data_IF_483269923989
#
_entry.id   IF_483269923989
#
_cell.length_a   1.000
_cell.length_b   1.000
_cell.length_c   1.000
_cell.angle_alpha   90.00
_cell.angle_beta   90.00
_cell.angle_gamma   90.00
#
_symmetry.space_group_name_H-M   'P 1'
#
loop_
_entity.id
_entity.type
_entity.pdbx_description
1 polymer ?
#
# COMPACT_ATOMS: atom_id res chain seq x y z
N UNK A 1 -4.15 -20.34 -2.73
CA UNK A 1 -5.40 -20.48 -1.21
C UNK A 1 -5.11 -21.67 -0.60
N UNK A 2 -5.03 -22.66 -1.55
CA UNK A 2 -5.09 -24.00 -1.01
C UNK A 2 -3.48 -24.16 0.24
N UNK A 3 -2.37 -23.03 -0.57
CA UNK A 3 -0.96 -23.28 0.06
C UNK A 3 -1.41 -22.81 1.60
N UNK A 4 -2.09 -21.71 2.03
CA UNK A 4 -2.43 -21.24 2.89
C UNK A 4 -1.54 -19.52 3.10
N UNK A 5 -1.34 -19.32 2.11
CA UNK A 5 -0.63 -17.90 2.01
C UNK A 5 -1.57 -16.75 1.97
N UNK A 6 -2.66 -16.87 1.56
CA UNK A 6 -4.15 -16.13 1.74
C UNK A 6 -4.29 -16.44 3.16
N UNK A 7 -4.58 -15.84 3.71
CA UNK A 7 -5.05 -15.88 5.53
C UNK A 7 -6.81 -16.12 5.52
N UNK A 8 -7.61 -16.55 5.98
CA UNK A 8 -8.82 -16.02 6.16
C UNK A 8 -9.71 -15.15 6.33
N UNK A 9 -8.48 -14.29 7.32
CA UNK A 9 -8.91 -12.49 7.32
C UNK A 9 -8.91 -12.32 5.87
N UNK A 10 -8.45 -12.55 4.74
CA UNK A 10 -8.22 -11.98 3.64
C UNK A 10 -9.09 -12.50 2.79
N UNK A 11 -9.59 -13.61 2.83
CA UNK A 11 -11.36 -14.08 2.86
C UNK A 11 -12.59 -13.69 3.03
N UNK A 12 -13.75 -13.05 2.32
CA UNK A 12 -14.99 -12.15 2.71
C UNK A 12 -15.56 -12.86 1.31
N UNK A 13 -17.12 -12.68 2.26
CA UNK A 13 -18.36 -12.77 0.82
C UNK A 13 -19.59 -12.02 1.35
N UNK A 14 -20.19 -11.73 0.94
CA UNK A 14 -21.51 -10.82 0.99
C UNK A 14 -22.18 -11.57 1.73
N UNK A 15 -22.51 -12.94 1.42
CA UNK A 15 -23.53 -13.75 2.65
C UNK A 15 -22.72 -15.29 3.00
N UNK A 16 -23.57 -16.27 3.21
CA UNK A 16 -23.12 -18.07 3.47
C UNK A 16 -24.40 -18.03 3.77
N UNK A 17 -24.75 -19.16 3.17
CA UNK A 17 -26.19 -20.04 3.48
C UNK A 17 -25.71 -20.71 4.97
N UNK A 18 -24.35 -20.71 5.65
CA UNK A 18 -23.95 -20.87 7.11
C UNK A 18 -22.27 -20.92 7.04
N UNK A 19 -22.09 -19.59 7.89
CA UNK A 19 -21.01 -19.43 7.91
C UNK A 19 -19.45 -20.03 8.29
N UNK A 20 -20.00 -21.46 8.86
CA UNK A 20 -19.21 -22.46 10.01
C UNK A 20 -18.47 -23.52 8.70
N UNK A 21 -19.74 -24.12 7.87
CA UNK A 21 -19.98 -25.68 7.23
C UNK A 21 -19.47 -25.03 5.55
N UNK A 22 -20.19 -23.49 5.15
CA UNK A 22 -20.35 -23.07 3.83
C UNK A 22 -19.56 -21.57 3.57
N UNK A 23 -18.49 -21.45 5.04
CA UNK A 23 -18.18 -20.12 5.10
C UNK A 23 -17.47 -19.78 3.82
N UNK A 24 -17.00 -18.49 3.36
CA UNK A 24 -15.31 -17.69 2.60
C UNK A 24 -14.39 -18.87 2.94
N UNK A 25 -13.83 -18.84 4.16
CA UNK A 25 -13.10 -19.39 4.63
C UNK A 25 -12.79 -21.02 3.75
N UNK A 26 -14.10 -21.57 3.32
CA UNK A 26 -13.92 -23.08 3.18
C UNK A 26 -13.41 -22.69 1.62
N UNK A 27 -14.06 -21.87 0.77
CA UNK A 27 -14.02 -21.71 -0.47
C UNK A 27 -12.36 -22.12 -0.76
N UNK A 28 -11.34 -22.71 -0.66
CA UNK A 28 -9.88 -23.19 -0.92
C UNK A 28 -10.09 -24.46 -1.80
N UNK A 29 -9.24 -23.74 -2.68
CA UNK A 29 -8.65 -25.35 -3.24
C UNK A 29 -8.18 -26.46 -3.17
N UNK A 30 -8.71 -27.77 -3.31
CA UNK A 30 -8.45 -28.74 -2.77
C UNK A 30 -8.83 -29.45 -0.82
N UNK A 31 -9.52 -28.38 -0.24
CA UNK A 31 -9.88 -28.88 0.90
C UNK A 31 -10.99 -30.14 0.98
N UNK A 32 -11.12 -31.13 0.78
CA UNK A 32 -12.31 -31.54 0.43
C UNK A 32 -12.96 -32.39 2.00
N UNK A 33 -11.95 -32.46 2.94
CA UNK A 33 -12.30 -33.52 4.33
C UNK A 33 -12.05 -32.17 5.69
N UNK A 34 -12.21 -30.93 5.29
CA UNK A 34 -12.40 -29.74 6.47
C UNK A 34 -13.85 -29.00 5.76
N UNK A 35 -14.31 -29.66 6.63
CA UNK A 35 -16.40 -29.47 6.90
C UNK A 35 -16.90 -29.75 5.38
N UNK A 36 -17.81 -28.67 4.76
CA UNK A 36 -18.79 -28.95 3.49
C UNK A 36 -17.37 -28.48 2.24
N UNK A 37 -16.28 -28.49 2.54
CA UNK A 37 -15.27 -27.79 1.49
C UNK A 37 -15.93 -27.13 0.35
N UNK A 38 -16.39 -25.73 0.60
CA UNK A 38 -16.85 -25.02 -0.42
C UNK A 38 -17.24 -23.46 -0.10
N UNK A 39 -17.59 -22.24 -0.71
CA UNK A 39 -18.17 -21.48 0.05
C UNK A 39 -19.87 -21.54 -0.79
N UNK A 40 -20.37 -21.53 -0.01
CA UNK A 40 -21.81 -20.75 -0.73
C UNK A 40 -22.84 -19.87 -0.38
N UNK A 41 -23.67 -18.98 -1.16
CA UNK A 41 -23.90 -17.83 -0.77
C UNK A 41 -25.58 -18.31 0.22
N UNK A 42 -26.21 -17.13 0.90
CA UNK A 42 -27.34 -17.90 1.41
C UNK A 42 -28.45 -17.79 0.49
N UNK A 43 -28.37 -16.73 -0.54
CA UNK A 43 -30.01 -16.82 -1.77
C UNK A 43 -28.98 -17.69 -2.95
N UNK A 44 -30.30 -18.35 -3.42
CA UNK A 44 -30.13 -19.10 -4.96
C UNK A 44 -29.66 -17.66 -5.81
N UNK A 45 -29.09 -18.38 -6.93
CA UNK A 45 -28.09 -17.35 -7.72
C UNK A 45 -29.40 -17.53 -8.76
N UNK A 46 -29.78 -16.54 -9.14
CA UNK A 46 -30.51 -16.21 -10.21
C UNK A 46 -30.07 -14.85 -11.32
N UNK A 47 -30.52 -14.78 -12.32
CA UNK A 47 -30.29 -13.23 -13.19
C UNK A 47 -30.35 -12.33 -12.40
N UNK A 48 -29.70 -11.17 -12.46
CA UNK A 48 -29.01 -10.04 -11.58
C UNK A 48 -29.22 -10.13 -10.32
N UNK A 49 -28.85 -11.53 -9.04
CA UNK A 49 -28.67 -11.71 -8.19
C UNK A 49 -26.97 -11.04 -7.75
N UNK A 50 -26.50 -10.41 -7.22
CA UNK A 50 -25.42 -9.99 -6.75
C UNK A 50 -24.14 -10.62 -5.78
N UNK A 51 -24.32 -11.96 -5.44
CA UNK A 51 -23.51 -12.61 -4.25
C UNK A 51 -21.87 -12.73 -5.10
N UNK A 52 -21.00 -12.33 -3.81
CA UNK A 52 -19.60 -12.24 -4.38
C UNK A 52 -18.52 -13.26 -3.30
N UNK A 53 -17.48 -13.92 -3.62
CA UNK A 53 -16.55 -13.74 -3.02
C UNK A 53 -15.43 -13.19 -2.95
N UNK A 54 -14.86 -12.86 -2.14
CA UNK A 54 -13.67 -11.38 -2.06
C UNK A 54 -12.81 -12.82 -1.74
N UNK A 55 -11.23 -11.83 -2.42
CA UNK A 55 -10.13 -12.21 -2.05
C UNK A 55 -8.95 -11.08 -2.10
N UNK A 56 -8.43 -10.73 -0.92
CA UNK A 56 -7.10 -9.45 -1.50
C UNK A 56 -5.96 -10.25 -2.05
N UNK A 57 -6.05 -9.87 -2.99
CA UNK A 57 -4.83 -10.46 -3.93
C UNK A 57 -4.66 -10.20 -5.61
N UNK A 58 -3.21 -10.35 -6.12
CA UNK A 58 -3.19 -9.83 -7.22
C UNK A 58 -3.12 -10.94 -8.48
N UNK A 59 -3.78 -11.35 -9.22
CA UNK A 59 -3.94 -12.35 -10.40
C UNK A 59 -4.04 -12.27 -11.73
N UNK A 60 -3.50 -13.51 -11.92
CA UNK A 60 -3.27 -13.69 -13.07
C UNK A 60 -4.14 -14.52 -14.03
N UNK A 61 -4.39 -15.89 -13.18
CA UNK A 61 -5.68 -16.57 -13.62
C UNK A 61 -6.12 -17.53 -12.63
N UNK A 62 -7.71 -17.55 -12.68
CA UNK A 62 -8.82 -18.03 -11.53
C UNK A 62 -8.64 -19.56 -12.21
N UNK A 63 -9.21 -20.62 -10.96
CA UNK A 63 -9.47 -21.60 -11.21
C UNK A 63 -10.37 -22.00 -10.09
N UNK A 64 -11.36 -22.96 -10.58
CA UNK A 64 -12.70 -22.67 -9.63
C UNK A 64 -13.28 -24.60 -9.89
N UNK A 65 -14.15 -24.71 -8.63
CA UNK A 65 -14.76 -26.61 -8.79
C UNK A 65 -15.85 -25.74 -7.95
N UNK A 66 -16.80 -26.77 -7.98
CA UNK A 66 -17.96 -27.16 -7.46
C UNK A 66 -17.84 -27.61 -5.41
N UNK A 67 -18.69 -28.00 -4.83
CA UNK A 67 -18.55 -28.75 -3.88
C UNK A 67 -18.57 -30.29 -4.10
N UNK A 68 -17.66 -30.95 -3.56
CA UNK A 68 -17.66 -32.06 -3.84
C UNK A 68 -18.30 -32.85 -2.40
N UNK A 69 -17.75 -32.27 -1.23
CA UNK A 69 -18.28 -32.95 0.16
C UNK A 69 -18.63 -34.57 0.19
N UNK A 70 -17.65 -35.08 0.02
CA UNK A 70 -17.29 -36.46 -0.01
C UNK A 70 -18.29 -37.38 -1.07
N UNK A 71 -18.78 -36.53 -1.96
CA UNK A 71 -19.73 -36.98 -3.00
C UNK A 71 -20.77 -36.76 -3.06
N UNK A 72 -21.12 -36.24 -2.23
CA UNK A 72 -22.75 -35.59 -1.93
C UNK A 72 -22.73 -33.92 -1.85
N UNK A 73 -22.11 -33.61 -2.95
CA UNK A 73 -22.22 -32.38 -3.23
C UNK A 73 -22.72 -32.46 -4.39
N UNK A 74 -23.63 -31.46 -5.10
CA UNK A 74 -23.93 -31.61 -6.26
C UNK A 74 -24.08 -29.70 -6.64
N UNK A 75 -23.46 -28.80 -5.96
CA UNK A 75 -23.84 -27.48 -6.38
C UNK A 75 -22.46 -27.09 -6.78
N UNK A 76 -22.38 -26.30 -7.91
CA UNK A 76 -21.51 -25.58 -8.05
C UNK A 76 -21.82 -24.60 -9.50
N UNK A 77 -21.19 -23.35 -9.73
CA UNK A 77 -21.25 -22.65 -10.33
C UNK A 77 -20.98 -22.64 -11.69
N UNK A 78 -21.80 -22.47 -12.71
CA UNK A 78 -21.60 -22.55 -14.06
C UNK A 78 -21.07 -21.53 -14.78
N UNK A 79 -21.44 -20.34 -13.96
CA UNK A 79 -20.85 -19.22 -14.71
C UNK A 79 -20.57 -18.37 -13.30
N UNK A 80 -19.41 -17.35 -13.72
CA UNK A 80 -19.11 -15.81 -12.57
C UNK A 80 -18.78 -15.29 -13.84
N UNK A 81 -18.53 -14.13 -13.27
CA UNK A 81 -17.84 -12.67 -13.58
C UNK A 81 -17.11 -11.95 -12.24
N UNK A 82 -15.89 -11.56 -12.83
CA UNK A 82 -15.03 -10.90 -12.09
C UNK A 82 -14.88 -9.49 -11.83
N UNK A 83 -15.24 -8.77 -10.54
CA UNK A 83 -15.05 -7.66 -10.22
C UNK A 83 -13.84 -7.16 -9.45
N UNK A 84 -13.41 -6.23 -9.56
CA UNK A 84 -11.65 -5.74 -8.70
C UNK A 84 -11.73 -4.39 -8.53
N UNK A 85 -11.01 -4.42 -7.43
CA UNK A 85 -10.47 -2.94 -6.99
C UNK A 85 -9.18 -2.62 -7.47
N UNK A 86 -8.97 -1.99 -7.64
CA UNK A 86 -7.21 -1.18 -8.16
C UNK A 86 -6.35 -0.50 -6.84
N UNK A 87 -7.29 0.50 -6.85
CA UNK A 87 -7.55 1.49 -5.69
C UNK A 87 -8.88 1.99 -5.56
N UNK A 88 -8.65 2.54 -4.16
CA UNK A 88 -9.56 3.28 -4.19
C UNK A 88 -11.42 2.71 -3.51
N UNK A 89 -12.51 3.23 -3.87
CA UNK A 89 -13.63 2.47 -3.00
C UNK A 89 -14.47 2.25 -4.66
N UNK A 90 -14.06 1.99 -6.16
CA UNK A 90 -14.89 1.90 -6.83
C UNK A 90 -14.26 0.34 -7.66
N UNK A 91 -15.20 -0.46 -7.62
CA UNK A 91 -15.06 -1.63 -7.96
C UNK A 91 -14.78 -1.84 -9.42
N UNK A 92 -14.49 -2.30 -10.32
CA UNK A 92 -14.45 -2.49 -11.97
C UNK A 92 -14.89 -3.73 -12.25
N UNK A 93 -15.75 -4.03 -13.67
CA UNK A 93 -15.65 -5.32 -13.79
C UNK A 93 -14.78 -5.89 -14.90
N UNK A 94 -14.50 -7.10 -14.64
CA UNK A 94 -13.38 -7.53 -15.90
C UNK A 94 -14.22 -7.83 -17.46
N UNK A 95 -13.48 -7.21 -18.30
CA UNK A 95 -13.61 -7.80 -19.56
C UNK A 95 -12.63 -8.57 -20.60
N UNK A 96 -12.56 -9.43 -20.99
CA UNK A 96 -11.77 -9.52 -21.99
C UNK A 96 -11.30 -8.61 -22.75
N UNK A 97 -10.57 -9.29 -23.80
CA UNK A 97 -10.08 -8.01 -25.21
C UNK A 97 -11.23 -7.78 -25.98
N UNK A 98 -12.04 -8.87 -26.33
CA UNK A 98 -13.41 -9.20 -26.97
C UNK A 98 -14.46 -8.55 -26.20
N UNK A 99 -14.25 -8.04 -24.98
CA UNK A 99 -15.72 -7.03 -24.21
C UNK A 99 -16.50 -8.25 -23.59
N UNK A 100 -16.41 -9.41 -23.44
CA UNK A 100 -17.07 -10.60 -22.83
C UNK A 100 -16.56 -10.28 -21.05
N UNK A 101 -17.88 -10.84 -20.43
CA UNK A 101 -17.04 -10.36 -18.82
C UNK A 101 -17.98 -11.63 -18.38
N UNK A 102 -18.75 -12.81 -18.73
CA UNK A 102 -19.27 -13.88 -18.94
C UNK A 102 -18.23 -14.88 -18.79
N UNK A 103 -18.07 -15.66 -18.19
CA UNK A 103 -17.04 -16.66 -17.82
C UNK A 103 -18.05 -17.85 -17.47
N UNK A 104 -17.78 -18.72 -18.49
CA UNK A 104 -18.15 -20.69 -18.59
C UNK A 104 -16.71 -20.97 -17.54
N UNK A 105 -17.52 -21.41 -16.77
CA UNK A 105 -16.68 -21.99 -15.09
C UNK A 105 -17.17 -23.57 -15.55
N UNK A 106 -18.13 -24.11 -14.34
CA UNK A 106 -17.53 -25.35 -13.98
C UNK A 106 -19.00 -26.28 -14.76
N UNK A 107 -18.94 -27.89 -15.00
CA UNK A 107 -19.89 -28.44 -15.77
C UNK A 107 -20.73 -29.42 -14.85
N UNK A 108 -19.40 -29.31 -14.05
CA UNK A 108 -19.79 -31.01 -12.48
C UNK A 108 -19.07 -30.23 -11.23
N UNK A 109 -19.11 -31.14 -10.31
CA UNK A 109 -18.40 -30.50 -9.09
C UNK A 109 -17.11 -30.63 -8.82
N UNK A 110 -16.40 -31.66 -9.34
CA UNK A 110 -15.22 -32.42 -9.14
C UNK A 110 -14.04 -31.85 -10.21
N UNK A 111 -14.63 -31.37 -11.67
CA UNK A 111 -13.14 -30.72 -12.50
C UNK A 111 -12.97 -29.56 -12.18
N UNK A 112 -11.52 -29.32 -12.36
CA UNK A 112 -11.00 -28.10 -12.03
C UNK A 112 -10.93 -27.46 -13.25
N UNK A 113 -11.35 -26.17 -13.54
CA UNK A 113 -11.27 -25.35 -14.79
C UNK A 113 -10.36 -23.83 -14.38
N UNK A 114 -9.65 -23.74 -14.89
CA UNK A 114 -8.80 -22.63 -14.98
C UNK A 114 -9.07 -22.12 -16.10
N UNK A 115 -8.84 -20.69 -16.00
CA UNK A 115 -9.41 -19.47 -16.77
C UNK A 115 -7.82 -18.43 -16.74
N UNK A 116 -7.31 -18.26 -17.15
CA UNK A 116 -6.24 -17.39 -17.99
C UNK A 116 -6.70 -16.04 -17.99
N UNK A 117 -6.76 -15.01 -17.21
CA UNK A 117 -7.46 -13.57 -18.12
C UNK A 117 -6.25 -13.17 -18.62
N UNK A 118 -6.97 -12.49 -20.23
CA UNK A 118 -5.87 -12.07 -20.91
C UNK A 118 -7.45 -10.40 -21.23
N UNK A 119 -6.86 -9.32 -21.04
CA UNK A 119 -5.40 -9.11 -19.97
C UNK A 119 -5.80 -9.93 -18.69
N UNK A 120 -3.98 -9.71 -18.08
CA UNK A 120 -4.19 -10.00 -16.66
C UNK A 120 -4.63 -8.79 -15.65
N UNK A 121 -5.36 -8.78 -14.29
CA UNK A 121 -5.90 -7.53 -13.50
C UNK A 121 -4.92 -7.19 -12.48
N UNK A 122 -4.50 -6.23 -12.29
CA UNK A 122 -3.91 -5.61 -10.96
C UNK A 122 -4.68 -5.17 -10.17
N UNK A 123 -5.11 -5.43 -9.30
CA UNK A 123 -5.92 -5.58 -8.21
C UNK A 123 -5.53 -5.73 -6.56
N UNK A 124 -6.03 -5.16 -5.64
CA UNK A 124 -5.97 -4.98 -4.66
C UNK A 124 -6.69 -5.86 -3.57
N UNK A 125 -7.79 -6.19 -4.33
CA UNK A 125 -9.26 -6.93 -4.07
C UNK A 125 -9.73 -7.57 -5.23
N UNK A 126 -10.28 -8.38 -5.31
CA UNK A 126 -10.77 -9.09 -6.34
C UNK A 126 -12.03 -9.49 -6.00
N UNK A 127 -13.38 -9.47 -6.92
CA UNK A 127 -14.71 -10.53 -6.14
C UNK A 127 -15.14 -11.55 -7.65
N UNK A 128 -15.82 -12.74 -7.25
CA UNK A 128 -16.16 -13.41 -7.88
C UNK A 128 -17.29 -13.95 -7.68
N UNK A 129 -18.28 -13.50 -8.62
CA UNK A 129 -19.68 -13.12 -9.04
C UNK A 129 -20.46 -14.20 -9.46
N UNK A 130 -20.40 -15.12 -9.01
CA UNK A 130 -21.27 -16.43 -9.66
C UNK A 130 -22.63 -15.85 -9.98
N UNK A 131 -22.87 -16.66 -11.23
CA UNK A 131 -24.26 -16.29 -12.14
C UNK A 131 -24.33 -17.69 -12.58
N UNK A 132 -25.98 -17.25 -12.98
CA UNK A 132 -26.77 -18.53 -13.79
C UNK A 132 -28.16 -17.76 -14.44
N UNK A 133 -28.60 -18.38 -15.28
CA UNK A 133 -29.45 -17.84 -16.04
C UNK A 133 -30.93 -18.03 -15.96
N UNK A 134 -30.99 -19.21 -14.81
CA UNK A 134 -31.94 -20.11 -13.77
C UNK A 134 -31.51 -20.13 -12.00
N UNK A 135 -32.89 -20.01 -11.57
CA UNK A 135 -32.72 -19.96 -10.07
C UNK A 135 -31.73 -21.28 -9.56
N UNK A 136 -30.70 -20.81 -9.19
CA UNK A 136 -29.89 -22.63 -8.56
C UNK A 136 -29.19 -22.64 -7.42
N UNK A 137 -28.92 -23.44 -6.25
CA UNK A 137 -27.66 -23.33 -5.63
C UNK A 137 -26.53 -23.34 -6.29
N UNK A 138 -25.75 -22.61 -5.90
CA UNK A 138 -24.31 -22.81 -6.59
C UNK A 138 -23.26 -22.92 -5.00
N UNK A 139 -22.18 -23.20 -5.53
CA UNK A 139 -21.07 -23.20 -4.37
C UNK A 139 -19.75 -23.12 -5.01
N UNK A 140 -18.68 -22.48 -4.74
CA UNK A 140 -17.12 -22.26 -5.50
C UNK A 140 -16.11 -22.97 -4.78
N UNK A 141 -15.03 -23.51 -5.19
CA UNK A 141 -14.09 -23.41 -4.58
C UNK A 141 -13.28 -22.76 -5.63
N UNK A 142 -11.99 -22.38 -5.19
CA UNK A 142 -11.08 -21.21 -5.42
C UNK A 142 -9.52 -21.23 -5.55
N UNK A 143 -8.94 -21.30 -6.86
CA UNK A 143 -7.43 -21.01 -6.56
C UNK A 143 -7.15 -19.80 -7.50
N UNK A 144 -6.57 -18.83 -6.79
CA UNK A 144 -5.65 -17.88 -7.38
C UNK A 144 -4.18 -17.84 -8.32
N UNK A 145 -3.66 -17.56 -9.38
CA UNK A 145 -3.07 -17.74 -9.47
C UNK A 145 -2.33 -16.36 -9.85
N UNK A 146 -1.19 -15.59 -9.31
CA UNK A 146 -0.71 -14.52 -9.81
C UNK A 146 0.83 -14.27 -9.08
N UNK A 147 1.12 -12.97 -8.92
CA UNK A 147 2.37 -12.79 -8.05
C UNK A 147 2.64 -11.36 -7.80
N UNK A 148 3.58 -10.72 -7.03
CA UNK A 148 3.35 -9.52 -6.10
C UNK A 148 3.45 -8.41 -6.89
N UNK A 149 2.40 -7.60 -7.41
CA UNK A 149 2.85 -6.09 -8.24
C UNK A 149 3.63 -4.93 -7.34
N UNK A 150 5.14 -5.01 -8.38
CA UNK A 150 5.86 -4.14 -7.45
C UNK A 150 5.88 -2.87 -8.76
N UNK A 151 5.15 -1.90 -8.41
CA UNK A 151 5.57 -0.12 -8.55
C UNK A 151 4.82 0.24 -9.63
N UNK A 152 3.23 0.42 -9.97
CA UNK A 152 2.74 1.35 -10.46
C UNK A 152 1.13 1.33 -9.68
N UNK A 153 0.53 2.50 -9.15
CA UNK A 153 -0.42 2.16 -8.50
C UNK A 153 -1.66 3.23 -9.55
N UNK A 154 -1.24 3.88 -10.21
CA UNK A 154 -2.19 5.00 -10.94
C UNK A 154 -1.54 5.19 -11.86
N UNK A 155 -1.54 4.15 -12.83
CA UNK A 155 -1.51 5.38 -14.62
C UNK A 155 -2.92 5.64 -14.73
N UNK A 156 -3.62 7.24 -14.99
CA UNK A 156 -4.42 7.65 -14.96
C UNK A 156 -6.06 6.63 -15.54
N UNK A 157 -6.51 7.11 -14.81
CA UNK A 157 -7.62 6.00 -15.04
C UNK A 157 -8.42 6.25 -16.66
N UNK A 158 -8.29 7.09 -17.02
CA UNK A 158 -8.26 7.43 -18.49
C UNK A 158 -7.57 6.65 -19.60
N UNK A 159 -6.31 6.10 -19.16
CA UNK A 159 -5.61 5.47 -20.43
C UNK A 159 -5.74 3.92 -20.85
N UNK A 160 -6.56 3.38 -20.10
CA UNK A 160 -7.09 2.18 -20.37
C UNK A 160 -8.81 2.32 -21.22
N UNK A 161 -9.01 3.52 -21.56
CA UNK A 161 -9.88 3.79 -22.29
C UNK A 161 -9.78 2.87 -23.60
N UNK A 162 -9.70 1.88 -24.31
CA UNK A 162 -10.02 1.36 -25.25
C UNK A 162 -9.67 2.52 -26.62
N UNK A 163 -9.19 2.50 -27.05
CA UNK A 163 -9.07 2.87 -28.30
C UNK A 163 -8.97 1.60 -29.19
N UNK A 164 -10.05 1.37 -29.49
CA UNK A 164 -10.64 0.13 -30.21
C UNK A 164 -10.17 0.63 -31.58
N UNK A 165 -9.21 0.20 -32.17
CA UNK A 165 -8.38 0.02 -33.23
C UNK A 165 -8.39 -1.26 -33.91
N UNK A 166 -9.71 -1.87 -34.42
CA UNK A 166 -10.04 -2.79 -34.99
C UNK A 166 -9.37 -2.69 -36.31
N UNK A 167 -8.27 -3.93 -36.09
CA UNK A 167 -7.39 -4.14 -37.24
C UNK A 167 -8.00 -5.70 -37.74
N UNK A 168 -8.57 -5.49 -39.17
CA UNK A 168 -9.27 -6.49 -39.95
C UNK A 168 -7.94 -7.25 -40.28
N UNK A 169 -7.93 -8.71 -40.75
CA UNK A 169 -6.81 -9.41 -41.24
C UNK A 169 -5.57 -9.84 -40.77
N UNK A 170 -5.51 -11.31 -40.43
CA UNK A 170 -5.03 -12.09 -40.25
C UNK A 170 -3.15 -12.10 -40.30
N UNK A 171 -2.81 -12.81 -39.50
CA UNK A 171 -1.05 -13.56 -39.36
C UNK A 171 -0.32 -12.00 -39.29
N UNK A 172 -0.12 -11.78 -38.06
CA UNK A 172 0.84 -11.58 -37.20
C UNK A 172 0.29 -10.94 -35.82
N UNK A 173 1.30 -11.67 -34.93
CA UNK A 173 0.75 -11.24 -33.81
C UNK A 173 2.02 -9.81 -33.34
N UNK A 174 1.16 -8.82 -33.66
CA UNK A 174 2.02 -7.72 -33.49
C UNK A 174 1.81 -7.08 -31.63
N UNK A 175 2.89 -6.95 -31.26
CA UNK A 175 2.68 -6.28 -30.16
C UNK A 175 1.77 -4.94 -29.30
N UNK A 176 0.90 -5.45 -28.69
CA UNK A 176 -0.13 -4.07 -28.29
C UNK A 176 0.51 -2.55 -28.06
N UNK A 177 0.25 -1.97 -28.27
CA UNK A 177 0.92 -0.31 -28.63
C UNK A 177 -0.36 0.83 -28.23
N UNK A 178 -0.07 1.60 -27.48
CA UNK A 178 -0.93 2.68 -27.38
C UNK A 178 -0.25 3.56 -28.15
N UNK A 179 -1.09 4.41 -28.78
CA UNK A 179 -0.33 5.45 -29.84
C UNK A 179 -0.61 6.80 -29.30
N UNK A 180 -0.30 7.37 -29.18
CA UNK A 180 -0.64 9.26 -28.72
C UNK A 180 -0.81 10.15 -29.75
N UNK A 181 -1.21 10.57 -30.26
CA UNK A 181 -1.16 11.96 -30.89
C UNK A 181 -0.48 13.02 -30.11
N UNK A 182 0.40 13.70 -31.19
CA UNK A 182 0.96 14.41 -30.48
C UNK A 182 -0.28 16.17 -30.36
N UNK A 183 0.52 16.66 -29.00
CA UNK A 183 -0.15 17.56 -28.59
C UNK A 183 0.38 18.92 -29.44
N UNK A 184 -0.13 20.43 -29.56
CA UNK A 184 -0.07 21.56 -30.57
C UNK A 184 1.37 21.68 -30.32
N UNK A 185 2.10 21.26 -29.51
CA UNK A 185 3.88 21.90 -29.05
C UNK A 185 4.69 20.29 -29.40
N UNK A 186 3.90 19.65 -30.33
CA UNK A 186 4.99 18.15 -30.51
C UNK A 186 5.07 17.20 -29.49
N UNK A 187 4.15 17.54 -28.00
CA UNK A 187 4.59 17.03 -27.42
C UNK A 187 3.87 15.76 -26.18
N UNK A 188 3.48 15.05 -25.43
CA UNK A 188 2.76 14.76 -24.76
C UNK A 188 3.09 14.02 -23.32
N UNK A 189 2.23 14.23 -22.70
CA UNK A 189 2.62 14.57 -21.20
C UNK A 189 1.41 13.09 -20.64
N UNK A 190 2.19 12.44 -19.48
CA UNK A 190 2.21 11.14 -18.76
C UNK A 190 2.82 11.71 -17.31
N UNK A 191 1.44 11.28 -16.72
CA UNK A 191 1.49 11.50 -15.30
C UNK A 191 1.23 9.87 -14.76
N UNK A 192 2.18 9.94 -13.33
CA UNK A 192 2.42 8.33 -12.72
C UNK A 192 2.64 8.65 -11.36
N UNK A 193 1.86 7.55 -10.86
CA UNK A 193 1.42 7.81 -9.27
C UNK A 193 1.81 6.50 -8.48
N UNK A 194 2.48 6.25 -7.20
CA UNK A 194 3.11 5.26 -6.54
C UNK A 194 2.37 5.19 -5.69
N UNK A 195 2.43 3.59 -5.00
CA UNK A 195 1.96 3.50 -3.81
C UNK A 195 2.19 4.26 -2.50
N UNK A 196 3.19 4.49 -2.70
CA UNK A 196 4.06 5.00 -1.80
C UNK A 196 5.95 5.75 -2.19
N UNK A 197 6.03 6.16 -1.53
CA UNK A 197 7.93 7.26 -1.87
C UNK A 197 8.70 5.86 -2.11
N UNK A 198 9.48 5.97 -3.50
CA UNK A 198 9.99 4.69 -3.76
C UNK A 198 11.14 5.75 -4.40
N UNK A 199 12.51 5.04 -4.53
CA UNK A 199 13.49 5.34 -5.13
C UNK A 199 14.51 4.68 -6.37
N UNK A 200 13.83 5.90 -6.98
CA UNK A 200 14.27 5.09 -8.58
C UNK A 200 15.91 5.12 -9.34
N UNK A 201 15.82 3.80 -10.05
CA UNK A 201 16.77 3.69 -10.68
C UNK A 201 16.83 4.49 -12.25
N UNK A 202 15.86 4.08 -12.61
CA UNK A 202 16.07 4.17 -14.38
C UNK A 202 14.46 4.10 -14.69
N UNK A 203 14.08 4.27 -15.90
CA UNK A 203 12.95 3.94 -16.46
C UNK A 203 13.11 3.65 -17.85
N UNK A 204 12.88 2.54 -18.20
CA UNK A 204 12.12 1.79 -20.05
C UNK A 204 11.30 2.23 -20.52
N UNK A 205 11.80 2.29 -22.02
CA UNK A 205 10.35 3.23 -22.49
C UNK A 205 10.67 2.17 -23.96
N UNK A 206 9.46 1.37 -23.96
CA UNK A 206 9.24 0.48 -25.29
C UNK A 206 8.51 1.23 -26.30
N UNK A 207 9.01 1.60 -27.38
CA UNK A 207 8.41 2.67 -28.79
C UNK A 207 8.72 2.04 -29.89
N UNK A 208 7.59 2.20 -30.72
CA UNK A 208 7.53 1.74 -32.19
C UNK A 208 8.30 2.76 -32.88
N UNK A 209 9.16 2.38 -33.78
CA UNK A 209 10.05 3.62 -34.10
C UNK A 209 10.73 4.63 -33.36
N UNK A 210 11.96 5.21 -33.65
CA UNK A 210 12.69 5.85 -33.19
C UNK A 210 12.38 7.63 -32.62
N UNK A 211 11.23 7.88 -32.63
CA UNK A 211 10.58 9.66 -33.01
C UNK A 211 10.98 9.76 -31.82
N UNK A 212 10.83 9.71 -30.98
CA UNK A 212 11.18 10.20 -29.81
C UNK A 212 12.32 10.75 -29.58
N UNK A 213 12.65 12.51 -29.32
CA UNK A 213 13.41 13.39 -29.66
C UNK A 213 13.88 13.77 -28.10
N UNK A 214 13.04 13.70 -27.12
CA UNK A 214 13.59 14.14 -25.60
C UNK A 214 12.75 13.93 -24.86
N UNK A 215 13.06 13.40 -23.84
CA UNK A 215 12.18 12.97 -22.59
C UNK A 215 12.48 13.77 -21.44
N UNK A 216 11.57 14.49 -20.72
CA UNK A 216 11.61 15.03 -19.73
C UNK A 216 10.77 14.20 -18.43
N UNK A 217 11.94 14.60 -17.22
CA UNK A 217 11.30 14.15 -15.99
C UNK A 217 11.36 14.32 -15.15
N UNK A 218 10.29 14.81 -14.49
CA UNK A 218 10.06 15.60 -13.09
C UNK A 218 9.83 14.41 -11.71
N UNK A 219 9.90 14.76 -10.61
CA UNK A 219 9.78 13.91 -9.65
C UNK A 219 9.09 15.25 -8.79
N UNK A 220 7.88 14.16 -7.83
CA UNK A 220 7.08 15.02 -6.46
C UNK A 220 7.01 14.12 -5.64
N UNK A 221 7.92 14.47 -4.46
CA UNK A 221 7.41 13.67 -3.21
C UNK A 221 6.28 13.82 -2.71
N UNK A 222 5.21 14.43 -2.82
CA UNK A 222 3.91 14.86 -2.10
C UNK A 222 3.18 14.25 -2.97
N UNK A 223 2.84 14.36 -4.22
CA UNK A 223 2.14 13.89 -5.51
C UNK A 223 1.42 15.35 -5.99
N UNK A 224 1.72 16.40 -5.64
CA UNK A 224 0.65 17.30 -5.94
C UNK A 224 1.82 18.48 -6.68
N UNK A 225 3.22 18.62 -6.37
CA UNK A 225 4.01 19.57 -6.95
C UNK A 225 5.59 18.67 -7.17
N UNK A 226 5.37 19.67 -8.57
CA UNK A 226 6.60 18.42 -9.50
C UNK A 226 7.20 20.23 -9.78
N UNK A 227 8.72 19.44 -8.67
CA UNK A 227 10.03 20.54 -8.88
C UNK A 227 10.51 20.26 -10.16
N UNK A 228 10.92 21.81 -11.00
CA UNK A 228 11.97 21.78 -11.84
C UNK A 228 13.46 21.39 -11.27
N UNK A 229 13.71 21.68 -10.48
CA UNK A 229 14.99 21.07 -9.74
C UNK A 229 15.47 19.66 -9.59
N UNK A 230 14.02 19.14 -9.70
CA UNK A 230 14.29 17.30 -9.64
C UNK A 230 14.08 17.12 -10.98
N UNK A 231 14.49 17.78 -12.05
CA UNK A 231 14.26 17.56 -13.58
C UNK A 231 15.28 17.03 -14.28
N UNK A 232 14.86 15.37 -15.02
CA UNK A 232 15.74 15.28 -15.23
C UNK A 232 15.50 15.04 -17.20
N UNK A 233 16.78 15.45 -17.37
CA UNK A 233 16.05 15.40 -19.34
C UNK A 233 17.41 14.88 -19.82
N UNK A 234 16.50 13.41 -20.61
CA UNK A 234 16.95 12.73 -22.19
C UNK A 234 16.68 13.41 -23.18
N UNK A 235 18.23 13.17 -24.16
CA UNK A 235 17.82 13.62 -25.46
C UNK A 235 18.07 12.18 -25.89
N UNK A 236 17.44 11.81 -27.00
CA UNK A 236 16.98 10.61 -28.21
C UNK A 236 17.88 10.72 -29.17
N UNK A 237 19.51 9.90 -29.47
CA UNK A 237 19.69 10.24 -30.52
C UNK A 237 19.30 9.54 -32.09
N UNK A 238 18.89 10.15 -33.17
CA UNK A 238 18.58 9.12 -34.02
C UNK A 238 19.80 8.28 -34.17
N UNK A 239 19.52 6.57 -34.45
CA UNK A 239 20.57 5.84 -34.81
C UNK A 239 20.99 5.91 -36.32
N UNK A 240 21.83 6.50 -36.32
CA UNK A 240 22.36 6.22 -38.63
C UNK A 240 22.68 4.66 -38.71
N UNK A 241 21.96 3.94 -38.42
CA UNK A 241 22.07 3.14 -38.73
C UNK A 241 20.93 2.34 -38.85
N UNK A 242 20.28 2.44 -39.81
CA UNK A 242 18.34 1.39 -39.92
C UNK A 242 18.05 -0.05 -39.89
N UNK A 243 19.43 -0.43 -39.95
CA UNK A 243 19.62 -1.95 -40.02
C UNK A 243 19.39 -2.75 -38.71
N UNK A 244 19.39 -2.27 -37.25
CA UNK A 244 18.97 -2.40 -36.25
C UNK A 244 18.21 -2.12 -35.69
N UNK A 245 17.22 -2.59 -36.17
CA UNK A 245 15.35 -2.48 -35.56
C UNK A 245 15.12 -3.12 -34.66
N UNK A 246 16.04 -3.59 -33.61
CA UNK A 246 15.72 -4.27 -32.75
C UNK A 246 15.32 -3.80 -31.84
N UNK A 247 13.85 -3.66 -31.41
CA UNK A 247 12.95 -2.73 -30.54
C UNK A 247 13.73 -2.88 -29.27
N UNK A 248 15.00 -2.23 -28.98
CA UNK A 248 15.67 -2.62 -27.61
C UNK A 248 14.58 -1.28 -26.97
N UNK A 249 14.50 -0.82 -25.20
CA UNK A 249 13.96 -0.17 -25.48
C UNK A 249 14.71 0.84 -24.36
N UNK A 250 14.23 1.80 -24.29
CA UNK A 250 14.71 3.55 -24.63
C UNK A 250 15.32 3.09 -22.78
N UNK A 251 16.46 3.30 -22.39
CA UNK A 251 16.39 3.75 -20.94
C UNK A 251 17.10 4.58 -20.47
N UNK A 252 16.34 5.11 -19.54
CA UNK A 252 16.86 6.41 -18.86
C UNK A 252 17.09 6.43 -17.23
N UNK A 253 18.19 6.76 -17.02
CA UNK A 253 18.60 6.88 -15.98
C UNK A 253 18.41 7.60 -14.80
N UNK A 254 17.42 7.16 -13.54
CA UNK A 254 16.68 8.41 -12.74
C UNK A 254 17.46 8.68 -11.54
N UNK A 255 18.95 7.94 -11.68
CA UNK A 255 20.11 8.51 -10.55
C UNK A 255 19.62 8.01 -9.23
N UNK A 256 18.37 7.48 -8.52
CA UNK A 256 17.92 7.57 -7.35
C UNK A 256 17.44 8.29 -6.94
N UNK A 257 16.39 9.82 -7.30
CA UNK A 257 15.48 10.17 -7.24
C UNK A 257 14.57 9.71 -6.60
N UNK A 258 14.06 10.07 -5.12
CA UNK A 258 12.50 9.86 -4.27
C UNK A 258 11.91 10.79 -4.86
N UNK A 259 10.42 9.82 -5.82
CA UNK A 259 9.30 10.39 -5.92
C UNK A 259 8.16 9.19 -4.60
N UNK A 260 7.03 10.00 -5.14
CA UNK A 260 5.40 9.54 -4.93
C UNK A 260 5.18 9.21 -5.95
N UNK A 261 5.15 10.71 -6.83
CA UNK A 261 4.92 10.81 -7.86
C UNK A 261 5.78 11.15 -9.28
N UNK A 262 5.58 10.49 -10.62
CA UNK A 262 6.74 11.49 -11.75
C UNK A 262 5.43 11.39 -12.92
N UNK A 263 5.83 12.90 -13.10
CA UNK A 263 5.78 13.43 -14.24
C UNK A 263 6.37 13.44 -15.66
N UNK A 264 6.25 12.41 -16.81
CA UNK A 264 6.94 12.67 -17.76
C UNK A 264 6.56 13.23 -18.77
N UNK A 265 7.23 14.23 -19.84
CA UNK A 265 6.44 14.64 -20.87
C UNK A 265 8.02 13.98 -21.96
N UNK A 266 7.23 13.49 -23.08
CA UNK A 266 7.83 13.00 -24.35
C UNK A 266 7.30 13.95 -25.17
N UNK A 267 8.30 14.46 -25.97
CA UNK A 267 8.78 15.08 -26.94
C UNK A 267 8.93 14.52 -28.28
N UNK A 268 8.46 14.02 -29.30
CA UNK A 268 8.28 13.24 -30.81
C UNK A 268 8.19 14.31 -32.07
N UNK A 269 9.35 13.41 -33.21
CA UNK A 269 8.86 13.80 -34.11
C UNK A 269 7.92 13.93 -35.18
N UNK A 270 7.15 12.72 -34.98
CA UNK A 270 5.95 12.51 -35.79
C UNK A 270 4.92 12.83 -35.17
N UNK A 271 3.61 13.06 -36.03
CA UNK A 271 2.51 13.27 -35.67
C UNK A 271 1.73 12.18 -34.18
N UNK A 272 2.32 11.23 -34.47
CA UNK A 272 2.36 9.89 -33.92
C UNK A 272 3.50 9.27 -33.00
N UNK A 273 3.07 9.09 -31.96
CA UNK A 273 4.64 8.24 -30.56
C UNK A 273 3.42 7.06 -30.57
N UNK A 274 3.93 6.04 -30.61
CA UNK A 274 3.33 4.74 -30.33
C UNK A 274 4.49 4.07 -28.81
N UNK A 275 3.85 3.68 -27.91
CA UNK A 275 4.12 3.14 -26.88
C UNK A 275 4.12 1.60 -26.35
N UNK A 276 4.59 0.87 -26.37
CA UNK A 276 3.76 -1.12 -25.79
C UNK A 276 4.03 -0.86 -24.40
N UNK A 277 5.41 -0.57 -23.69
CA UNK A 277 5.23 -0.61 -22.54
C UNK A 277 6.31 0.59 -21.84
N UNK A 278 5.73 1.34 -20.25
CA UNK A 278 6.46 1.82 -20.01
C UNK A 278 6.80 0.69 -18.50
N UNK A 279 8.36 0.55 -17.60
CA UNK A 279 8.30 0.45 -16.75
C UNK A 279 9.70 1.21 -15.86
N UNK A 280 9.13 0.77 -14.40
CA UNK A 280 10.32 2.06 -13.52
C UNK A 280 10.93 0.89 -12.58
N UNK A 281 12.46 1.02 -12.49
CA UNK A 281 12.92 -0.20 -11.73
C UNK A 281 13.17 1.11 -10.61
N UNK A 282 12.86 0.76 -9.51
CA UNK A 282 12.87 1.36 -7.81
C UNK A 282 12.91 0.11 -6.85
N UNK A 283 13.59 0.59 -6.01
CA UNK A 283 13.40 0.00 -4.49
C UNK A 283 12.05 0.67 -3.93
N UNK A 284 11.88 0.19 -2.64
CA UNK A 284 11.24 0.78 -1.62
C UNK A 284 11.83 1.68 -0.66
N UNK A 285 12.13 2.64 0.38
CA UNK A 285 12.62 2.86 1.07
C UNK A 285 12.52 2.04 2.30
N UNK A 286 13.63 1.11 2.46
CA UNK A 286 13.66 0.10 3.53
C UNK A 286 14.64 1.39 4.52
N UNK A 287 13.72 1.79 5.53
CA UNK A 287 14.22 2.85 6.64
C UNK A 287 15.38 2.22 7.56
N UNK A 288 16.82 1.88 6.99
CA UNK A 288 17.92 1.94 8.40
C UNK A 288 17.77 3.34 9.15
N UNK A 289 17.20 2.87 10.24
CA UNK A 289 17.44 3.83 11.52
C UNK A 289 18.89 4.33 11.55
N UNK A 290 20.05 3.44 11.24
CA UNK A 290 21.39 4.11 11.35
C UNK A 290 21.50 5.19 10.73
N UNK A 291 20.80 6.06 9.84
CA UNK A 291 20.83 7.10 9.43
C UNK A 291 20.45 8.38 10.69
N UNK A 292 19.38 7.93 11.48
CA UNK A 292 19.09 8.99 12.71
C UNK A 292 20.24 8.77 13.69
N UNK A 293 21.81 8.72 13.67
CA UNK A 293 23.06 8.51 14.32
C UNK A 293 22.28 9.26 15.67
N UNK A 294 22.14 10.37 15.76
CA UNK A 294 20.96 11.56 16.90
C UNK A 294 20.01 10.59 17.30
N UNK A 295 19.32 9.93 16.84
CA UNK A 295 18.29 8.69 17.58
C UNK A 295 18.92 7.60 18.18
N UNK A 296 20.18 7.21 17.64
CA UNK A 296 21.04 5.74 18.52
C UNK A 296 21.71 6.46 19.48
N UNK A 297 22.35 7.37 19.62
CA UNK A 297 22.95 8.73 20.60
C UNK A 297 21.82 8.97 21.72
N UNK A 298 20.71 9.70 21.14
CA UNK A 298 19.66 10.06 21.85
C UNK A 298 19.60 8.62 23.22
N UNK A 299 19.08 7.76 22.50
CA UNK A 299 18.46 6.39 23.06
C UNK A 299 19.74 5.75 24.16
N UNK A 300 21.16 6.00 23.72
CA UNK A 300 22.09 5.36 23.78
C UNK A 300 22.58 6.36 25.30
N UNK A 301 22.48 7.73 25.37
CA UNK A 301 22.50 8.66 26.73
C UNK A 301 21.19 9.07 27.52
N UNK A 302 19.72 8.52 26.93
CA UNK A 302 19.36 9.03 28.23
C UNK A 302 19.08 7.88 28.79
N UNK A 303 20.11 6.57 28.67
CA UNK A 303 20.15 5.61 29.95
C UNK A 303 21.35 5.60 30.72
N UNK A 304 22.24 5.97 30.49
CA UNK A 304 23.52 6.38 31.14
C UNK A 304 23.55 7.91 31.94
N UNK A 305 23.02 8.24 32.91
CA UNK A 305 22.95 9.51 33.75
C UNK A 305 22.47 11.01 33.96
N UNK A 306 22.96 11.59 34.60
CA UNK A 306 22.37 12.59 35.66
C UNK A 306 22.90 13.84 35.17
N UNK A 307 22.20 14.78 35.65
CA UNK A 307 22.56 16.59 36.23
C UNK A 307 22.67 17.56 34.71
N UNK A 308 22.58 18.91 34.84
CA UNK A 308 22.10 19.81 35.91
C UNK A 308 21.63 21.42 34.94
N UNK A 309 20.85 22.16 35.00
CA UNK A 309 20.09 22.76 33.79
C UNK A 309 21.05 24.56 33.97
N UNK A 310 21.40 24.89 32.85
CA UNK A 310 21.87 26.36 33.08
C UNK A 310 20.67 27.17 33.38
N UNK A 311 20.62 29.04 33.11
CA UNK A 311 20.00 29.85 33.73
C UNK A 311 19.32 30.51 32.77
N UNK A 312 17.78 31.09 32.69
CA UNK A 312 16.99 31.36 31.89
C UNK A 312 16.65 33.57 31.79
N UNK A 313 18.06 33.50 30.63
CA UNK A 313 18.03 34.91 30.85
C UNK A 313 17.81 35.53 29.18
N UNK A 314 17.56 34.28 28.56
CA UNK A 314 17.31 35.24 26.90
C UNK A 314 16.34 34.65 25.78
N UNK A 315 14.99 34.58 26.16
CA UNK A 315 14.02 33.98 25.40
C UNK A 315 12.80 35.18 24.99
N UNK A 316 13.21 35.33 23.54
CA UNK A 316 12.06 36.11 22.98
C UNK A 316 11.09 34.95 22.60
N UNK A 317 9.72 35.30 22.88
CA UNK A 317 8.82 34.23 22.15
C UNK A 317 8.10 34.43 20.81
N UNK A 318 8.40 32.82 20.31
CA UNK A 318 8.24 32.53 19.09
C UNK A 318 6.70 32.81 18.41
N UNK A 319 5.97 32.82 17.62
CA UNK A 319 4.43 33.32 17.70
C UNK A 319 3.91 31.91 17.76
N UNK A 320 2.38 31.83 17.70
CA UNK A 320 1.82 30.50 18.42
C UNK A 320 1.74 29.95 17.30
N UNK A 321 1.88 27.80 17.86
CA UNK A 321 1.53 27.36 16.79
C UNK A 321 0.36 26.92 15.55
N UNK A 322 0.62 26.45 14.67
CA UNK A 322 -0.53 26.81 13.98
C UNK A 322 -1.67 25.38 13.30
N UNK A 323 -1.16 24.43 14.10
CA UNK A 323 -1.86 22.85 14.11
C UNK A 323 -0.96 22.05 14.50
N UNK A 324 -1.47 20.96 14.89
CA UNK A 324 -1.22 19.47 15.41
C UNK A 324 0.05 18.92 14.30
N UNK A 325 0.97 18.26 14.37
CA UNK A 325 2.06 17.63 13.55
C UNK A 325 1.46 16.70 12.17
N UNK A 326 0.50 15.81 12.60
CA UNK A 326 0.02 14.84 11.79
C UNK A 326 -0.80 16.12 11.01
N UNK A 327 -1.31 16.88 11.04
CA UNK A 327 -2.04 17.49 9.80
C UNK A 327 -0.57 18.09 8.58
N UNK A 328 0.22 18.43 9.48
CA UNK A 328 1.24 18.93 8.42
C UNK A 328 2.16 17.76 7.53
N UNK A 329 2.24 15.97 8.50
CA UNK A 329 2.46 14.90 7.64
C UNK A 329 2.27 14.57 6.41
N UNK A 330 2.35 15.38 5.61
CA UNK A 330 2.38 15.13 4.02
C UNK A 330 3.38 14.30 3.60
N UNK A 331 3.23 13.70 2.18
CA UNK A 331 3.97 12.59 2.39
C UNK A 331 5.82 13.26 1.76
N UNK A 332 6.27 13.98 2.38
CA UNK A 332 7.39 14.77 2.32
C UNK A 332 8.41 14.07 3.42
N UNK A 333 8.93 12.68 2.88
CA UNK A 333 10.20 12.53 4.00
C UNK A 333 11.46 12.96 4.55
N UNK A 334 11.61 14.28 3.69
CA UNK A 334 12.84 15.12 4.42
C UNK A 334 12.19 16.33 5.56
N UNK A 335 10.56 16.34 5.19
CA UNK A 335 10.30 16.97 6.44
C UNK A 335 10.00 16.53 7.66
N UNK A 336 9.63 14.73 7.73
CA UNK A 336 9.53 13.78 8.53
C UNK A 336 10.92 13.43 9.56
N UNK A 337 11.73 13.45 8.27
CA UNK A 337 13.41 13.44 9.07
C UNK A 337 13.83 15.41 10.09
N UNK A 338 13.41 16.23 9.64
CA UNK A 338 13.10 17.57 10.07
C UNK A 338 12.58 17.40 11.52
N UNK A 339 11.23 17.07 11.38
CA UNK A 339 10.97 16.73 12.56
C UNK A 339 11.25 15.72 13.93
N UNK A 340 10.97 14.77 13.16
CA UNK A 340 11.62 13.97 14.17
C UNK A 340 13.47 14.88 14.98
N UNK A 341 13.85 15.44 14.31
CA UNK A 341 15.47 15.86 14.70
C UNK A 341 15.25 17.03 16.06
N UNK A 342 13.87 17.83 15.60
CA UNK A 342 13.59 18.80 16.17
C UNK A 342 12.68 18.64 17.84
N UNK A 343 12.08 16.90 17.66
CA UNK A 343 11.80 16.49 18.45
C UNK A 343 12.44 15.98 19.47
N UNK A 344 13.75 15.26 19.30
CA UNK A 344 14.81 14.73 19.83
C UNK A 344 15.48 16.07 20.63
N UNK A 345 15.88 16.83 19.99
CA UNK A 345 16.43 18.14 20.62
C UNK A 345 15.13 18.84 22.19
N UNK A 346 14.25 18.72 21.87
CA UNK A 346 12.82 18.70 22.35
C UNK A 346 13.12 18.08 23.75
N UNK A 347 12.95 16.58 23.44
CA UNK A 347 12.55 15.44 24.67
C UNK A 347 14.07 16.02 24.87
N UNK A 348 15.16 15.90 24.83
CA UNK A 348 16.66 15.82 25.31
C UNK A 348 16.38 16.99 26.48
N UNK A 349 16.00 18.73 26.00
CA UNK A 349 15.62 19.53 26.90
C UNK A 349 14.75 19.06 28.14
N UNK A 350 13.58 18.21 28.05
CA UNK A 350 12.99 17.76 28.68
C UNK A 350 12.90 16.88 29.42
N UNK A 351 14.60 16.11 29.09
CA UNK A 351 14.95 14.88 30.33
C UNK A 351 16.22 16.20 31.13
N UNK A 352 16.83 16.95 30.34
CA UNK A 352 17.85 17.72 31.30
C UNK A 352 16.86 18.47 32.12
N UNK A 353 16.12 19.40 32.17
CA UNK A 353 14.81 19.82 33.38
C UNK A 353 14.14 19.18 34.19
N UNK A 354 14.42 17.51 34.29
CA UNK A 354 13.76 16.29 34.44
C UNK A 354 12.05 16.55 34.54
N UNK A 355 11.68 16.60 33.38
CA UNK A 355 10.41 17.12 32.83
C UNK A 355 9.84 16.26 31.95
N UNK A 356 8.86 14.75 33.01
CA UNK A 356 8.19 14.22 32.40
C UNK A 356 7.15 14.17 31.51
N UNK A 357 7.16 14.02 30.25
CA UNK A 357 6.00 14.21 29.32
C UNK A 357 4.70 13.17 29.58
N UNK A 358 5.25 11.87 29.32
CA UNK A 358 4.28 10.71 29.76
C UNK A 358 3.59 10.38 29.16
N UNK A 359 3.35 10.79 27.85
CA UNK A 359 2.41 10.50 26.71
C UNK A 359 3.24 11.17 24.96
N UNK A 360 3.89 11.37 24.63
CA UNK A 360 4.66 11.75 23.82
C UNK A 360 3.93 10.84 22.50
N UNK A 361 3.26 11.82 21.62
CA UNK A 361 2.37 11.43 20.42
C UNK A 361 2.09 12.23 19.20
N UNK A 362 2.25 12.28 17.80
CA UNK A 362 2.24 13.31 17.38
C UNK A 362 1.07 14.28 17.33
N UNK A 363 0.50 13.64 18.53
CA UNK A 363 -0.81 14.84 18.51
C UNK A 363 -0.52 15.87 19.51
N UNK A 364 0.31 15.41 20.62
CA UNK A 364 0.82 16.30 21.32
C UNK A 364 2.30 17.04 20.71
N UNK A 365 2.67 17.07 19.52
CA UNK A 365 3.84 17.86 18.98
C UNK A 365 2.79 18.99 17.56
N UNK A 366 3.19 20.38 18.16
CA UNK A 366 2.34 21.39 17.18
C UNK A 366 3.18 21.96 16.18
N UNK A 367 3.09 22.26 15.40
CA UNK A 367 4.18 22.85 14.30
C UNK A 367 3.75 24.29 13.75
N UNK A 368 4.03 25.00 13.85
CA UNK A 368 4.03 26.68 13.50
C UNK A 368 3.89 27.27 12.28
N UNK A 369 3.65 28.85 11.58
CA UNK A 369 3.73 28.73 10.08
C UNK A 369 5.08 28.48 9.54
N UNK A 370 6.86 28.60 10.66
CA UNK A 370 7.74 28.51 9.76
C UNK A 370 8.16 26.66 9.75
N UNK A 371 6.53 25.63 9.98
CA UNK A 371 7.30 24.15 9.78
C UNK A 371 8.49 23.89 11.05
N UNK A 372 8.31 24.93 12.22
CA UNK A 372 9.06 24.30 13.44
C UNK A 372 8.35 23.66 14.24
N UNK A 373 8.90 22.39 14.84
CA UNK A 373 7.72 22.02 15.93
C UNK A 373 7.98 22.05 17.03
N UNK A 374 7.15 22.05 18.19
CA UNK A 374 6.67 22.43 19.48
C UNK A 374 6.51 21.56 20.31
N UNK A 375 6.71 20.96 20.90
CA UNK A 375 6.12 19.78 22.26
C UNK A 375 5.36 20.40 22.73
N UNK A 376 4.10 19.92 23.02
CA UNK A 376 2.90 20.53 23.80
C UNK A 376 2.49 19.55 24.82
N UNK A 377 1.44 19.37 25.36
CA UNK A 377 0.88 18.54 27.11
C UNK A 377 1.84 17.73 27.41
N UNK A 378 3.10 18.36 27.83
CA UNK A 378 3.84 17.93 28.97
C UNK A 378 2.99 17.29 30.26
N UNK A 379 2.71 16.56 30.85
CA UNK A 379 1.47 16.20 31.60
C UNK A 379 1.47 16.75 32.60
N UNK A 380 -0.08 17.26 33.35
CA UNK A 380 -0.22 17.59 34.60
C UNK A 380 -0.75 16.62 35.41
N UNK A 381 -0.58 16.59 36.51
CA UNK A 381 -1.34 15.75 37.37
C UNK A 381 -2.23 14.50 37.19
N UNK A 382 -3.20 15.16 36.21
CA UNK A 382 -4.70 14.71 36.46
C UNK A 382 -4.77 13.74 35.09
N UNK A 383 -4.11 13.69 33.73
CA UNK A 383 -4.51 13.04 32.21
C UNK A 383 -4.19 11.24 32.23
N UNK A 384 -5.29 10.62 31.80
CA UNK A 384 -5.48 9.73 31.37
C UNK A 384 -4.16 8.98 30.54
N UNK A 385 -3.82 7.63 30.85
CA UNK A 385 -3.12 7.15 29.67
C UNK A 385 -3.01 6.80 28.44
N UNK A 386 -2.05 7.23 27.49
CA UNK A 386 -2.63 7.03 26.09
C UNK A 386 -1.76 5.81 25.86
N UNK A 387 -2.39 4.84 26.47
CA UNK A 387 -1.89 3.01 26.33
C UNK A 387 -0.78 2.93 25.45
N UNK A 388 -1.46 3.55 24.26
CA UNK A 388 -1.01 2.88 23.18
C UNK A 388 0.67 3.38 22.88
N UNK A 389 1.06 4.81 23.26
CA UNK A 389 2.29 5.14 23.49
C UNK A 389 3.01 4.94 25.08
N UNK A 390 2.58 4.96 25.73
CA UNK A 390 2.83 4.49 27.24
C UNK A 390 3.46 3.08 27.56
N UNK A 391 4.66 3.36 27.62
CA UNK A 391 5.65 2.18 28.30
C UNK A 391 5.19 1.38 29.04
N UNK A 392 4.98 -0.10 29.06
CA UNK A 392 4.52 -1.42 29.65
C UNK A 392 4.10 -0.60 31.34
N UNK A 393 5.57 -0.52 31.74
CA UNK A 393 5.25 -0.08 33.10
C UNK A 393 4.66 0.46 33.82
N UNK A 394 4.44 2.36 32.78
CA UNK A 394 3.33 3.60 33.50
C UNK A 394 2.20 3.08 33.12
N UNK A 395 1.85 1.45 32.77
CA UNK A 395 0.35 1.15 32.15
C UNK A 395 0.02 0.49 33.46
N UNK A 396 1.36 -1.11 33.79
CA UNK A 396 0.43 -1.59 34.92
C UNK A 396 0.40 -1.32 36.35
N UNK A 397 1.23 -0.02 36.80
CA UNK A 397 1.11 0.39 37.98
C UNK A 397 0.36 1.38 38.44
N UNK A 398 -1.23 0.95 38.06
CA UNK A 398 -2.25 1.44 38.10
C UNK A 398 -2.16 2.46 40.10
N UNK A 399 -1.77 1.43 41.11
CA UNK A 399 -2.11 1.14 42.07
C UNK A 399 -1.00 1.54 42.89
N UNK A 400 -0.21 2.21 43.22
CA UNK A 400 1.33 2.76 43.74
C UNK A 400 2.15 3.61 42.48
N UNK A 401 1.80 4.77 42.85
CA UNK A 401 2.70 5.86 42.26
C UNK A 401 2.72 5.59 40.64
N UNK A 402 2.11 5.90 39.52
CA UNK A 402 2.35 5.89 38.02
C UNK A 402 3.36 6.62 37.53
N UNK A 403 4.87 5.91 37.78
CA UNK A 403 5.69 6.10 37.84
C UNK A 403 5.98 6.73 36.22
N UNK A 404 5.47 7.46 35.70
CA UNK A 404 6.31 8.01 34.32
C UNK A 404 7.56 8.52 34.56
N UNK A 405 8.35 8.08 33.79
CA UNK A 405 9.67 8.31 33.84
C UNK A 405 10.60 8.68 32.66
N UNK A 406 11.62 9.04 32.60
CA UNK A 406 12.31 9.67 31.27
C UNK A 406 12.20 8.23 30.64
N UNK A 407 12.49 7.30 30.75
CA UNK A 407 12.66 5.73 30.28
C UNK A 407 11.05 5.61 29.68
N UNK A 408 10.38 6.28 30.33
CA UNK A 408 8.72 5.77 29.66
C UNK A 408 8.86 6.94 28.53
N UNK A 409 9.33 8.32 28.47
CA UNK A 409 9.51 9.01 27.63
C UNK A 409 10.17 8.71 26.31
N UNK A 410 11.23 7.92 26.50
CA UNK A 410 12.07 7.14 25.36
C UNK A 410 11.12 6.18 24.64
N UNK A 411 10.29 5.59 25.02
CA UNK A 411 9.49 4.59 25.23
C UNK A 411 8.53 4.89 24.10
N UNK A 412 7.65 6.20 24.65
CA UNK A 412 6.83 7.55 23.97
C UNK A 412 7.54 7.56 22.70
N UNK A 413 8.54 8.05 22.56
CA UNK A 413 9.41 8.99 21.83
C UNK A 413 9.58 7.74 20.38
N UNK A 414 9.63 6.69 20.62
CA UNK A 414 10.07 5.42 19.81
C UNK A 414 8.68 5.36 19.14
N UNK A 415 7.82 4.89 19.96
CA UNK A 415 6.45 4.85 19.12
C UNK A 415 5.85 5.91 17.95
N UNK A 416 6.54 7.35 18.38
CA UNK A 416 5.75 8.38 18.07
C UNK A 416 6.42 8.71 16.63
N UNK A 417 7.84 7.90 16.83
CA UNK A 417 8.82 8.12 15.30
C UNK A 417 8.32 7.07 14.29
N UNK A 418 7.73 5.74 15.20
CA UNK A 418 7.44 4.62 14.40
C UNK A 418 6.27 5.48 13.59
N UNK A 419 5.44 6.11 14.42
CA UNK A 419 3.85 6.39 13.30
C UNK A 419 4.00 7.66 12.46
N UNK A 420 5.17 8.81 12.68
CA UNK A 420 5.57 9.71 11.83
C UNK A 420 5.95 9.16 10.26
N UNK A 421 6.97 7.83 10.72
CA UNK A 421 7.61 6.97 9.63
C UNK A 421 6.36 6.59 8.64
N UNK A 422 5.33 5.80 9.73
CA UNK A 422 4.52 5.06 9.13
C UNK A 422 3.36 6.55 8.03
N UNK A 423 3.64 7.87 8.30
CA UNK A 423 3.12 8.78 8.19
C UNK A 423 1.78 8.91 8.59
N UNK A 424 1.61 8.74 9.99
CA UNK A 424 0.51 8.36 10.60
C UNK A 424 -1.19 8.20 10.25
N UNK A 425 -0.72 7.01 8.86
CA UNK A 425 -1.64 5.74 8.28
C UNK A 425 -2.23 4.79 9.47
N UNK A 426 -1.11 4.68 10.01
CA UNK A 426 -1.79 3.66 11.12
C UNK A 426 -1.54 4.20 12.42
N UNK A 427 -2.47 3.76 13.95
CA UNK A 427 -2.01 3.92 14.86
C UNK A 427 -1.42 2.78 15.28
N UNK A 428 -0.60 2.74 16.91
CA UNK A 428 0.22 2.00 17.21
C UNK A 428 -0.56 1.01 18.16
N UNK A 429 -0.21 -0.33 17.44
CA UNK A 429 -0.73 -1.47 18.13
C UNK A 429 -2.36 -2.13 17.67
N UNK A 430 -2.74 -0.90 16.34
CA UNK A 430 -4.03 -0.66 15.76
C UNK A 430 -5.03 -2.16 15.96
N UNK A 431 -4.33 -3.28 15.48
CA UNK A 431 -4.74 -4.97 15.64
C UNK A 431 -5.68 -5.24 16.88
N UNK A 432 -4.97 -4.67 18.58
CA UNK A 432 -4.97 -4.97 19.58
C UNK A 432 -6.10 -3.84 19.99
N UNK A 433 -6.89 -4.31 21.09
CA UNK A 433 -8.25 -3.94 22.18
C UNK A 433 -7.44 -3.10 22.85
N UNK A 434 -7.52 -2.32 24.15
CA UNK A 434 -6.83 -1.73 24.67
C UNK A 434 -6.71 -2.69 26.01
N UNK A 435 -7.94 -3.47 25.98
CA UNK A 435 -8.22 -4.92 27.15
C UNK A 435 -7.11 -5.82 26.81
N UNK A 436 -6.79 -6.31 25.22
CA UNK A 436 -5.61 -6.98 25.13
C UNK A 436 -3.80 -6.23 25.45
N UNK A 437 -3.89 -5.27 25.01
CA UNK A 437 -2.75 -4.14 25.62
C UNK A 437 -2.54 -4.45 26.85
N UNK A 438 -3.53 -4.37 27.74
CA UNK A 438 -3.33 -4.16 29.32
C UNK A 438 -2.76 -5.59 29.48
N UNK A 439 -3.61 -6.79 28.80
CA UNK A 439 -2.52 -8.02 29.61
C UNK A 439 -1.83 -8.20 28.82
N UNK A 440 -1.35 -7.71 27.53
CA UNK A 440 -0.63 -7.87 26.90
C UNK A 440 0.94 -6.91 28.10
N UNK A 441 1.11 -6.15 28.41
CA UNK A 441 1.80 -5.49 29.50
C UNK A 441 1.73 -6.11 30.66
N UNK A 442 0.87 -6.83 31.13
CA UNK A 442 0.89 -7.62 32.46
C UNK A 442 1.65 -8.48 32.29
N UNK A 443 1.71 -9.68 31.64
CA UNK A 443 2.14 -10.90 30.87
C UNK A 443 3.88 -10.52 31.00
N UNK A 444 4.26 -8.54 30.41
CA UNK A 444 5.31 -8.46 30.34
C UNK A 444 6.22 -8.39 31.44
N UNK A 445 5.19 -8.00 32.65
CA UNK A 445 6.09 -7.79 34.23
C UNK A 445 5.97 -9.10 34.57
N UNK A 446 4.92 -10.35 34.56
CA UNK A 446 4.96 -11.62 35.15
C UNK A 446 5.92 -11.98 34.71
N UNK A 447 6.34 -11.68 33.32
CA UNK A 447 7.42 -12.84 33.15
C UNK A 447 9.00 -11.99 32.46
N UNK A 448 9.51 -11.67 33.71
CA UNK A 448 10.95 -11.18 33.49
C UNK A 448 11.41 -11.83 32.03
N UNK A 449 11.51 -11.09 31.13
CA UNK A 449 12.83 -11.27 29.65
C UNK A 449 12.14 -12.67 28.78
N UNK A 450 10.87 -11.73 28.35
CA UNK A 450 10.67 -12.77 26.90
C UNK A 450 10.14 -11.45 25.73
N UNK A 451 10.77 -11.34 24.92
CA UNK A 451 10.55 -10.30 23.83
C UNK A 451 8.60 -10.50 23.28
N UNK A 452 7.64 -9.72 23.27
CA UNK A 452 6.53 -9.47 22.89
C UNK A 452 6.98 -9.05 21.50
N UNK A 453 6.88 -9.48 20.45
CA UNK A 453 6.40 -9.71 18.98
C UNK A 453 5.87 -8.34 18.56
N UNK A 454 6.92 -7.41 17.57
CA UNK A 454 6.82 -6.29 16.70
C UNK A 454 6.60 -7.52 15.36
N UNK A 455 5.23 -7.82 15.42
CA UNK A 455 4.79 -8.08 14.04
C UNK A 455 4.92 -7.62 12.65
N UNK A 456 5.53 -7.57 11.97
CA UNK A 456 6.15 -7.25 10.85
C UNK A 456 4.63 -6.95 10.00
#
# INVERSE_FOLDING_TARGET
MESGDIRDSQISASSSFDAISVGPQNARFASPYLFSGAWCPFQQIRDGAYEFLQVLHIITDVETQGRFAGGAGKEFATHYMIDYLRTGSQWMRYKYRNSSHLIEANKDVSTAIRHTLDPPIIASRIRLVPYSYYPRTVCLRTELYGCQYKGISSLDQNIYQYYKLKRVHNNSWEHQSIGFYANLDGSVELTFEFDEIRQFSYVELWTYKNSLKKTEITFSTNGKQFSLSSQISSIQRKSTNETELRRLPIRIPLHGRRAIAIRMILNFTDSWLFLSEISFSSSKLVIFLSNLKIFEDFMKKSYESKSKPPSWSNFHFPPPPSGKLFIYIKNNYLDIVRFINEIVGGMEYLEQEQLIHGHLSPQCILVDLNLRIKIASPRGVSHHAQLRYSAPESIIMVNSFNEWSCKGDVWSFAITVWELLGYCKEYPFGALSNKELLDNARQYFEDRFQLIICTS
#
